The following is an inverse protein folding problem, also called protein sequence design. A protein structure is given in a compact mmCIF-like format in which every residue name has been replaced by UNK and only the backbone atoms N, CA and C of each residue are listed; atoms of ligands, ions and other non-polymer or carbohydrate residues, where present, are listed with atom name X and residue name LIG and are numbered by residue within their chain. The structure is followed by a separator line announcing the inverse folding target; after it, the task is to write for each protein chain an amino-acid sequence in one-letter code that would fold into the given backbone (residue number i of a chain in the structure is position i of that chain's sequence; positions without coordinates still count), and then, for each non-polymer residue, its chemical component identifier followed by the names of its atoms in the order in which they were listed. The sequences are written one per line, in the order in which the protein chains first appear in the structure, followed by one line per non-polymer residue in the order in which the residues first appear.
data_IF_790376345739
#
_entry.id   IF_790376345739
#
_cell.length_a   1.000
_cell.length_b   1.000
_cell.length_c   1.000
_cell.angle_alpha   90.00
_cell.angle_beta   90.00
_cell.angle_gamma   90.00
#
_symmetry.space_group_name_H-M   'P 1'
#
loop_
_entity.id
_entity.type
_entity.pdbx_description
1 polymer ?
#
# COMPACT_ATOMS: atom_id res chain seq x y z
N UNK A 1 12.53 -18.66 -17.93
CA UNK A 1 12.63 -19.33 -17.08
C UNK A 1 12.42 -18.41 -15.53
N UNK A 2 11.84 -19.56 -14.41
CA UNK A 2 11.62 -18.52 -13.50
C UNK A 2 12.69 -19.23 -12.44
N UNK A 3 13.35 -17.82 -11.55
CA UNK A 3 14.59 -17.66 -11.10
C UNK A 3 14.09 -18.66 -9.69
N UNK A 4 14.47 -19.40 -9.56
CA UNK A 4 14.41 -20.23 -8.05
C UNK A 4 15.18 -19.04 -6.80
N UNK A 5 14.57 -19.02 -5.48
CA UNK A 5 15.11 -18.76 -4.75
C UNK A 5 14.64 -19.36 -3.73
N UNK A 6 15.89 -19.82 -2.29
CA UNK A 6 15.92 -20.42 -1.30
C UNK A 6 15.90 -19.32 -0.39
N UNK A 7 14.33 -20.29 0.60
CA UNK A 7 13.49 -19.41 1.81
C UNK A 7 13.85 -20.28 2.75
N UNK A 8 14.44 -19.51 4.02
CA UNK A 8 14.61 -20.96 4.97
C UNK A 8 13.59 -19.71 6.45
N UNK A 9 12.56 -20.48 6.36
CA UNK A 9 11.01 -20.00 7.40
C UNK A 9 11.69 -19.79 8.83
N UNK A 10 11.44 -19.18 9.33
CA UNK A 10 11.71 -19.00 11.06
C UNK A 10 10.25 -19.80 11.44
N UNK A 11 10.51 -20.08 13.34
CA UNK A 11 9.31 -20.60 13.61
C UNK A 11 7.74 -20.04 13.24
N UNK A 12 7.52 -18.74 13.45
CA UNK A 12 6.45 -18.06 13.08
C UNK A 12 6.22 -18.33 11.44
N UNK A 13 6.91 -17.95 10.77
CA UNK A 13 6.75 -18.63 9.25
C UNK A 13 6.16 -20.20 8.63
N UNK A 14 7.24 -20.81 9.59
CA UNK A 14 6.72 -22.33 9.69
C UNK A 14 5.30 -22.35 9.57
N UNK A 15 4.92 -21.66 11.53
CA UNK A 15 3.19 -22.12 11.52
C UNK A 15 2.59 -21.19 10.66
N UNK A 16 3.20 -20.36 10.36
CA UNK A 16 1.69 -19.64 9.13
C UNK A 16 1.94 -20.57 7.47
N UNK A 17 3.33 -21.10 7.32
CA UNK A 17 2.99 -22.02 6.29
C UNK A 17 2.16 -23.23 6.12
N UNK A 18 2.32 -23.68 7.68
CA UNK A 18 1.42 -25.07 7.77
C UNK A 18 0.29 -24.73 7.57
N UNK A 19 -0.14 -23.45 8.35
CA UNK A 19 -1.84 -23.19 8.11
C UNK A 19 -2.10 -22.67 6.89
N UNK A 20 -1.83 -21.78 5.69
CA UNK A 20 -1.91 -21.76 5.07
C UNK A 20 -1.64 -22.30 3.88
N UNK A 21 -1.34 -23.88 3.94
CA UNK A 21 -1.28 -24.92 3.28
C UNK A 21 -1.77 -26.51 3.66
N UNK A 22 -2.97 -25.93 4.82
CA UNK A 22 -3.44 -27.21 5.31
C UNK A 22 -4.21 -27.62 4.66
N UNK A 23 -4.69 -27.03 3.68
CA UNK A 23 -5.82 -27.48 2.46
C UNK A 23 -5.09 -28.35 1.16
N UNK A 24 -4.09 -28.14 1.20
CA UNK A 24 -3.38 -28.87 0.02
C UNK A 24 -2.66 -27.79 -0.87
N UNK A 25 -3.08 -26.89 -0.46
CA UNK A 25 -1.93 -25.71 -1.43
C UNK A 25 -0.44 -25.82 -1.18
N UNK A 26 -0.01 -25.73 -2.80
CA UNK A 26 1.37 -25.95 -2.68
C UNK A 26 2.05 -24.90 -1.73
N UNK A 27 2.80 -25.00 -1.31
CA UNK A 27 3.76 -23.61 -0.90
C UNK A 27 4.01 -22.72 -1.56
N UNK A 28 4.59 -22.92 -2.83
CA UNK A 28 5.00 -22.16 -3.63
C UNK A 28 4.23 -21.01 -4.48
N UNK A 29 2.77 -21.57 -4.28
CA UNK A 29 1.27 -20.85 -4.66
C UNK A 29 1.23 -19.84 -3.26
N UNK A 30 1.40 -20.30 -2.27
CA UNK A 30 1.28 -19.30 -0.60
C UNK A 30 2.50 -18.30 -0.64
N UNK A 31 3.77 -18.65 -0.66
CA UNK A 31 4.61 -18.10 -1.06
C UNK A 31 4.61 -16.82 -2.09
N UNK A 32 4.24 -16.91 -3.16
CA UNK A 32 4.15 -16.44 -4.47
C UNK A 32 2.89 -15.14 -4.06
N UNK A 33 1.54 -15.41 -3.57
CA UNK A 33 0.90 -14.90 -4.00
C UNK A 33 0.60 -13.65 -2.17
N UNK A 34 1.44 -13.92 -1.44
CA UNK A 34 1.64 -13.45 0.00
C UNK A 34 3.28 -12.55 -0.52
N UNK A 35 3.49 -12.43 -1.02
CA UNK A 35 4.65 -11.92 -2.03
C UNK A 35 3.97 -10.81 -2.74
N UNK A 36 3.31 -10.92 -3.30
CA UNK A 36 2.53 -10.32 -4.26
C UNK A 36 1.67 -9.16 -3.18
N UNK A 37 0.81 -9.80 -2.18
CA UNK A 37 0.27 -9.20 -1.41
C UNK A 37 0.99 -8.10 -0.80
N UNK A 38 2.18 -8.75 -0.01
CA UNK A 38 3.03 -7.76 0.39
C UNK A 38 3.30 -6.52 -0.26
N UNK A 39 3.87 -6.56 -1.49
CA UNK A 39 4.50 -5.60 -2.38
C UNK A 39 3.34 -4.79 -2.82
N UNK A 40 1.91 -5.28 -2.73
CA UNK A 40 1.19 -4.12 -3.12
C UNK A 40 0.75 -3.51 -1.86
N UNK A 41 0.79 -3.59 -0.77
CA UNK A 41 0.28 -3.57 0.53
C UNK A 41 1.25 -1.95 0.81
N UNK A 42 3.08 -2.01 0.95
CA UNK A 42 3.95 -1.79 0.32
C UNK A 42 3.35 -0.43 -0.52
N UNK A 43 3.13 -0.66 -1.82
CA UNK A 43 3.29 0.58 -2.55
C UNK A 43 2.04 1.55 -2.27
N UNK A 44 0.67 0.86 -1.57
CA UNK A 44 -0.46 1.60 -1.43
C UNK A 44 0.18 2.21 0.20
N UNK A 45 0.86 2.09 0.57
CA UNK A 45 1.43 2.66 2.04
C UNK A 45 2.73 3.87 1.55
N UNK A 46 3.33 3.74 0.67
CA UNK A 46 4.16 4.90 -0.23
C UNK A 46 3.52 5.61 -0.61
N UNK A 47 2.52 5.32 -1.14
CA UNK A 47 1.53 6.27 -1.92
C UNK A 47 0.56 7.10 -1.07
N UNK A 48 0.07 6.56 0.15
CA UNK A 48 -0.23 7.46 0.69
C UNK A 48 0.63 8.28 1.72
N UNK A 49 1.59 7.69 1.72
CA UNK A 49 2.51 8.83 2.71
C UNK A 49 2.99 10.70 1.65
N UNK A 50 3.31 9.69 0.27
CA UNK A 50 3.34 10.71 -0.53
C UNK A 50 2.11 11.74 -1.05
N UNK A 51 0.77 11.32 -0.91
CA UNK A 51 -0.22 12.17 -0.59
C UNK A 51 -0.29 12.65 0.43
N UNK A 52 0.10 12.71 1.76
CA UNK A 52 0.07 12.91 2.68
C UNK A 52 1.10 14.29 2.77
N UNK A 53 2.32 14.01 2.27
CA UNK A 53 3.27 15.01 2.23
C UNK A 53 2.71 15.99 1.37
N UNK A 54 1.67 15.69 -0.35
CA UNK A 54 1.19 17.30 -0.63
C UNK A 54 0.73 17.58 -0.03
N UNK A 55 -0.34 16.80 0.56
CA UNK A 55 -1.78 17.44 1.08
C UNK A 55 -0.94 18.44 2.60
N UNK A 56 0.02 18.35 2.86
CA UNK A 56 0.71 19.19 3.93
C UNK A 56 1.28 20.09 3.37
N UNK A 57 1.29 20.29 2.20
CA UNK A 57 1.92 21.38 1.35
C UNK A 57 1.34 22.58 1.86
N UNK A 58 1.89 23.86 2.52
CA UNK A 58 1.13 25.05 2.73
C UNK A 58 1.14 25.72 1.59
N UNK A 59 1.49 25.85 0.79
CA UNK A 59 1.46 26.56 -0.42
C UNK A 59 0.00 26.56 -1.06
N UNK A 60 -0.03 24.68 -1.98
CA UNK A 60 -1.47 24.25 -2.02
C UNK A 60 -2.52 24.70 -0.91
N UNK A 61 -2.25 25.00 0.39
CA UNK A 61 -3.31 24.98 1.59
C UNK A 61 -3.71 26.67 0.84
N UNK A 62 -2.69 27.31 0.81
CA UNK A 62 -2.98 28.75 0.96
C UNK A 62 -4.36 28.96 -0.49
N UNK A 63 -2.88 28.10 -1.45
CA UNK A 63 -3.70 28.85 -2.64
C UNK A 63 -5.56 28.23 -2.84
N UNK A 64 -5.65 26.97 -2.33
CA UNK A 64 -6.95 25.91 -2.34
C UNK A 64 -8.30 27.04 -1.60
N UNK A 65 -7.66 27.68 0.04
CA UNK A 65 -8.37 28.95 0.91
C UNK A 65 -8.55 29.93 -0.21
N UNK A 66 -7.69 30.28 -1.15
CA UNK A 66 -7.73 31.54 -1.82
C UNK A 66 -8.70 31.49 -3.12
N UNK A 67 -8.85 30.36 -3.37
CA UNK A 67 -9.92 29.87 -4.32
C UNK A 67 -11.60 29.94 -3.97
N UNK A 68 -11.50 29.17 -2.78
CA UNK A 68 -12.55 29.08 -2.43
C UNK A 68 -13.16 30.49 -1.54
N UNK A 69 -12.08 31.15 -1.13
CA UNK A 69 -12.99 32.51 -1.10
C UNK A 69 -13.44 33.58 -2.65
N UNK A 70 -12.56 33.48 -3.24
CA UNK A 70 -13.08 33.78 -4.47
C UNK A 70 -14.40 33.38 -4.94
N UNK A 71 -14.44 31.63 -5.03
CA UNK A 71 -15.73 31.18 -5.37
C UNK A 71 -17.04 31.19 -4.82
N UNK A 72 -16.69 31.66 -3.47
CA UNK A 72 -17.64 32.25 -2.02
C UNK A 72 -18.49 33.73 -2.83
N UNK A 73 -17.49 34.48 -2.97
CA UNK A 73 -17.90 35.84 -3.81
C UNK A 73 -18.55 35.81 -5.01
N UNK A 74 -18.73 34.80 -6.40
CA UNK A 74 -18.92 34.89 -6.92
C UNK A 74 -20.50 34.08 -6.92
N UNK A 75 -20.38 33.46 -5.67
CA UNK A 75 -22.22 32.63 -5.18
C UNK A 75 -23.43 33.75 -4.95
N UNK A 76 -22.45 34.62 -4.08
CA UNK A 76 -23.86 35.78 -3.28
C UNK A 76 -23.85 36.56 -4.10
N UNK A 77 -24.42 36.44 -5.26
CA UNK A 77 -24.83 36.87 -6.63
C UNK A 77 -26.05 36.37 -6.65
#
# INVERSE_FOLDING_TARGET
MAATITFRPDHEARLALDELTSDGTPVSTVVRDALIEAAALHAKARLRAEVAALAADPADRAEAAQVLRDMESLRAW
#
